data_IF_639738163971
#
_entry.id   IF_639738163971
#
_cell.length_a   1.000
_cell.length_b   1.000
_cell.length_c   1.000
_cell.angle_alpha   90.00
_cell.angle_beta   90.00
_cell.angle_gamma   90.00
#
_symmetry.space_group_name_H-M   'P 1'
#
loop_
_entity.id
_entity.type
_entity.pdbx_description
1 polymer ?
#
# COMPACT_ATOMS: atom_id res chain seq x y z
N UNK A 1 17.74 -14.37 1.14
CA UNK A 1 16.98 -13.24 0.71
C UNK A 1 18.32 -12.11 -0.30
N UNK A 2 18.16 -12.64 -1.23
CA UNK A 2 19.12 -12.00 -2.70
C UNK A 2 18.51 -10.70 -2.67
N UNK A 3 19.45 -9.72 -2.03
CA UNK A 3 18.92 -7.80 -2.63
C UNK A 3 19.01 -8.15 -4.28
N UNK A 4 18.24 -7.84 -5.15
CA UNK A 4 18.60 -7.15 -6.86
C UNK A 4 18.04 -5.84 -6.85
N UNK A 5 19.04 -4.93 -7.57
CA UNK A 5 18.80 -3.89 -8.15
C UNK A 5 17.81 -4.02 -9.57
N UNK A 6 17.44 -4.89 -10.24
CA UNK A 6 16.76 -5.16 -11.11
C UNK A 6 16.02 -6.55 -11.51
N UNK A 7 15.04 -6.51 -12.36
CA UNK A 7 14.17 -7.73 -12.13
C UNK A 7 14.99 -8.89 -13.62
N UNK A 8 14.86 -9.99 -13.29
CA UNK A 8 15.57 -11.11 -14.09
C UNK A 8 14.84 -11.99 -14.60
N UNK A 9 15.30 -12.67 -15.04
CA UNK A 9 14.49 -14.14 -15.93
C UNK A 9 14.21 -15.23 -14.65
N UNK A 10 14.55 -15.17 -13.53
CA UNK A 10 14.23 -15.79 -12.14
C UNK A 10 12.83 -15.98 -11.86
N UNK A 11 12.44 -14.85 -12.25
CA UNK A 11 10.71 -14.23 -11.76
C UNK A 11 10.10 -14.91 -12.55
N UNK A 12 10.52 -15.69 -13.91
CA UNK A 12 9.92 -17.19 -14.73
C UNK A 12 9.75 -18.05 -13.61
N UNK A 13 10.04 -18.57 -12.84
CA UNK A 13 9.49 -19.68 -11.59
C UNK A 13 9.22 -19.27 -10.80
N UNK A 14 9.05 -18.49 -10.68
CA UNK A 14 7.42 -17.97 -9.58
C UNK A 14 6.38 -18.01 -10.03
N UNK A 15 5.49 -18.54 -9.00
CA UNK A 15 3.87 -18.83 -9.50
C UNK A 15 3.37 -17.25 -8.82
N UNK A 16 3.97 -16.55 -7.67
CA UNK A 16 3.18 -15.52 -7.76
C UNK A 16 4.53 -13.98 -7.22
N UNK A 17 3.73 -13.45 -7.15
CA UNK A 17 4.62 -11.79 -7.58
C UNK A 17 4.30 -11.19 -6.43
N UNK A 18 4.84 -10.50 -5.44
CA UNK A 18 4.13 -9.57 -4.73
C UNK A 18 5.02 -8.14 -5.17
N UNK A 19 4.45 -6.99 -5.18
CA UNK A 19 4.92 -5.44 -5.56
C UNK A 19 4.83 -4.81 -4.26
N UNK A 20 6.15 -4.55 -3.37
CA UNK A 20 5.98 -3.93 -2.13
C UNK A 20 6.96 -2.76 -2.41
N UNK A 21 6.68 -1.92 -3.42
CA UNK A 21 7.24 -0.13 -3.56
C UNK A 21 6.23 0.61 -3.59
N UNK A 22 6.75 1.89 -3.49
CA UNK A 22 6.02 2.69 -3.30
C UNK A 22 4.69 3.02 -4.56
N UNK A 23 3.47 3.22 -4.27
CA UNK A 23 2.53 3.50 -5.36
C UNK A 23 2.91 4.14 -6.56
N UNK A 24 3.73 4.83 -6.72
CA UNK A 24 3.76 5.75 -8.09
C UNK A 24 4.72 5.12 -8.65
N UNK A 25 5.72 3.84 -7.89
CA UNK A 25 6.20 2.84 -8.53
C UNK A 25 5.71 1.46 -9.40
N UNK A 26 4.53 1.42 -9.05
CA UNK A 26 3.55 0.09 -9.08
C UNK A 26 3.36 -0.20 -10.76
N UNK A 27 3.11 1.08 -11.38
CA UNK A 27 3.08 0.43 -12.76
C UNK A 27 4.16 0.50 -13.35
N UNK A 28 5.51 1.41 -13.23
CA UNK A 28 6.21 0.95 -13.77
C UNK A 28 7.01 -0.72 -13.78
N UNK A 29 7.03 -1.29 -12.31
CA UNK A 29 7.41 -2.27 -11.82
C UNK A 29 6.60 -3.23 -13.00
N UNK A 30 5.05 -3.06 -13.04
CA UNK A 30 4.44 -3.99 -13.55
C UNK A 30 4.38 -3.81 -15.27
N UNK A 31 4.65 -2.81 -15.46
CA UNK A 31 5.17 -3.46 -17.50
C UNK A 31 6.82 -3.47 -17.28
N UNK A 32 7.45 -3.48 -16.60
CA UNK A 32 8.84 -4.02 -16.71
C UNK A 32 9.12 -6.07 -16.63
N UNK A 33 7.79 -6.16 -15.60
CA UNK A 33 7.64 -7.64 -15.54
C UNK A 33 7.09 -7.86 -16.21
N UNK A 34 6.29 -7.28 -17.31
CA UNK A 34 5.68 -8.10 -18.21
C UNK A 34 6.44 -8.35 -19.52
N UNK A 35 7.46 -8.38 -19.64
CA UNK A 35 8.60 -9.02 -20.48
C UNK A 35 9.19 -10.43 -20.19
N UNK A 36 9.04 -10.55 -18.32
CA UNK A 36 9.43 -11.58 -18.00
C UNK A 36 8.40 -12.35 -17.14
N UNK A 37 7.08 -12.34 -17.57
CA UNK A 37 6.59 -13.05 -16.80
C UNK A 37 5.79 -14.15 -17.92
N UNK A 38 5.17 -15.07 -17.56
CA UNK A 38 4.72 -16.12 -18.31
C UNK A 38 2.86 -16.37 -17.48
N UNK A 39 2.42 -16.67 -18.64
CA UNK A 39 0.96 -16.64 -18.83
C UNK A 39 0.75 -18.15 -17.13
N UNK A 40 -0.32 -17.75 -16.59
CA UNK A 40 -0.39 -18.41 -15.01
C UNK A 40 -0.03 -17.76 -14.01
N UNK A 41 1.27 -16.88 -14.13
CA UNK A 41 1.64 -15.88 -12.85
C UNK A 41 0.84 -15.15 -12.06
N UNK A 42 0.42 -14.73 -11.52
CA UNK A 42 -0.47 -14.13 -10.65
C UNK A 42 0.49 -12.70 -9.62
N UNK A 43 0.13 -11.64 -9.93
CA UNK A 43 0.79 -10.45 -9.90
C UNK A 43 -0.15 -9.63 -8.67
N UNK A 44 0.52 -9.46 -7.22
CA UNK A 44 -0.26 -8.46 -6.23
C UNK A 44 0.50 -7.71 -6.15
N UNK A 45 -0.30 -6.33 -5.54
CA UNK A 45 0.46 -5.20 -4.92
C UNK A 45 -0.15 -5.24 -3.38
N UNK A 46 0.67 -4.15 -3.18
CA UNK A 46 0.30 -3.82 -1.97
C UNK A 46 -0.02 -2.25 -1.30
N UNK A 47 -0.52 -1.72 -2.25
CA UNK A 47 -0.20 0.07 -2.38
C UNK A 47 -1.45 0.10 -1.57
N UNK A 48 -1.32 1.36 -1.09
CA UNK A 48 -3.00 2.06 -0.64
C UNK A 48 -3.98 2.63 -1.40
N UNK A 49 -3.41 3.15 -2.40
CA UNK A 49 -4.58 3.36 -3.87
C UNK A 49 -4.57 2.14 -4.79
N UNK A 50 -5.56 1.86 -5.44
CA UNK A 50 -5.84 0.94 -6.43
C UNK A 50 -6.52 1.26 -7.79
N UNK A 51 -7.05 2.47 -7.63
CA UNK A 51 -7.47 3.02 -8.99
C UNK A 51 -5.75 3.99 -9.69
N UNK A 52 -4.55 2.92 -9.60
CA UNK A 52 -3.63 3.70 -10.43
C UNK A 52 -3.40 2.92 -11.43
N UNK A 53 -4.01 1.60 -12.00
CA UNK A 53 -3.14 0.79 -13.08
C UNK A 53 -3.47 1.64 -14.35
N UNK A 54 -2.71 1.89 -15.19
CA UNK A 54 -3.07 2.59 -16.40
C UNK A 54 -3.53 1.35 -17.26
N UNK A 55 -3.95 1.57 -18.77
CA UNK A 55 -4.76 0.95 -19.74
C UNK A 55 -4.18 -0.36 -20.24
N UNK A 56 -2.43 0.66 -20.76
CA UNK A 56 -1.98 -0.30 -21.02
C UNK A 56 -1.64 -1.42 -20.03
N UNK A 57 -1.66 -1.59 -18.83
CA UNK A 57 -0.91 -2.24 -17.98
C UNK A 57 -2.32 -3.21 -17.63
N UNK A 58 -3.38 -2.88 -18.18
CA UNK A 58 -4.79 -3.61 -17.62
C UNK A 58 -5.21 -4.44 -18.85
N UNK A 59 -4.24 -3.98 -20.05
CA UNK A 59 -4.21 -4.91 -21.43
C UNK A 59 -3.37 -6.16 -21.06
N UNK A 60 -2.59 -6.33 -20.60
CA UNK A 60 -2.17 -7.69 -19.57
C UNK A 60 -2.48 -8.78 -19.63
N UNK A 61 -3.76 -7.76 -18.39
CA UNK A 61 -4.07 -8.77 -17.36
C UNK A 61 -5.04 -10.08 -18.38
N UNK A 62 -5.11 -10.81 -17.44
CA UNK A 62 -5.43 -12.23 -18.16
C UNK A 62 -4.93 -12.68 -19.56
N UNK A 63 -4.50 -11.79 -20.46
CA UNK A 63 -3.25 -12.58 -21.17
C UNK A 63 -2.19 -12.73 -20.85
N UNK A 64 -1.13 -12.09 -20.00
CA UNK A 64 -0.16 -12.43 -20.24
C UNK A 64 0.39 -13.30 -18.51
N UNK A 65 -0.61 -12.46 -17.32
CA UNK A 65 -0.65 -12.91 -15.97
C UNK A 65 -2.37 -12.41 -15.10
N UNK A 66 -2.29 -12.94 -14.28
CA UNK A 66 -3.40 -12.69 -13.43
C UNK A 66 -3.26 -11.16 -12.32
N UNK A 67 -3.38 -10.27 -12.39
CA UNK A 67 -3.64 -9.41 -11.59
C UNK A 67 -4.55 -9.61 -10.61
N UNK A 68 -4.24 -9.43 -9.60
CA UNK A 68 -4.90 -9.48 -8.01
C UNK A 68 -4.38 -8.33 -7.18
N UNK A 69 -4.69 -6.95 -7.47
CA UNK A 69 -4.10 -5.91 -6.42
C UNK A 69 -4.75 -6.29 -5.03
N UNK A 70 -3.97 -6.28 -3.87
CA UNK A 70 -4.27 -6.34 -2.65
C UNK A 70 -3.82 -5.05 -1.72
N UNK A 71 -4.69 -4.64 -0.40
CA UNK A 71 -4.25 -3.29 0.58
C UNK A 71 -4.05 -3.98 1.54
N UNK A 72 -2.91 -4.84 2.40
CA UNK A 72 -2.73 -4.82 3.92
C UNK A 72 -3.34 -3.87 4.51
N UNK A 73 -4.17 -3.52 4.93
CA UNK A 73 -4.65 -2.32 6.14
C UNK A 73 -4.32 -2.44 7.37
N UNK A 74 -2.31 -2.51 7.30
CA UNK A 74 -1.30 -3.15 8.27
C UNK A 74 -0.24 -1.95 8.13
N UNK A 75 0.54 -1.70 8.79
CA UNK A 75 1.98 -0.53 9.03
C UNK A 75 1.79 0.34 10.18
N UNK A 76 2.74 0.31 10.17
CA UNK A 76 3.17 1.51 11.32
C UNK A 76 3.82 3.24 10.53
N UNK A 77 4.21 4.37 11.61
CA UNK A 77 4.90 4.79 11.13
C UNK A 77 6.51 5.60 10.42
N UNK A 78 6.83 3.78 10.63
CA UNK A 78 8.29 3.75 10.13
C UNK A 78 8.11 2.82 9.05
N UNK A 79 9.08 3.25 8.46
CA UNK A 79 8.99 2.81 7.02
C UNK A 79 10.53 1.51 6.75
N UNK A 80 10.58 0.44 5.79
CA UNK A 80 11.46 -0.24 5.66
C UNK A 80 12.09 -1.26 6.81
N UNK A 81 12.18 -2.41 6.20
CA UNK A 81 12.35 -3.89 6.10
C UNK A 81 12.86 -3.86 7.85
N UNK A 82 13.39 -2.84 8.24
CA UNK A 82 14.18 -2.90 9.76
C UNK A 82 13.07 -2.97 10.87
N UNK A 83 11.81 -2.01 10.35
CA UNK A 83 10.72 -2.16 11.47
C UNK A 83 9.63 -3.12 11.15
N UNK A 84 9.97 -4.34 10.20
CA UNK A 84 9.36 -5.27 10.45
C UNK A 84 8.84 -6.25 11.71
N UNK A 85 7.90 -6.91 12.10
CA UNK A 85 7.43 -7.74 13.11
C UNK A 85 6.53 -8.95 12.84
N UNK A 86 6.45 -9.86 13.76
CA UNK A 86 5.91 -11.36 13.15
C UNK A 86 4.67 -10.91 13.25
N UNK A 87 3.92 -10.54 14.13
CA UNK A 87 2.20 -9.91 14.45
C UNK A 87 1.94 -8.98 13.44
N UNK A 88 2.81 -8.30 12.65
CA UNK A 88 2.02 -7.05 11.65
C UNK A 88 0.87 -7.53 11.08
N UNK A 89 0.48 -8.59 10.42
CA UNK A 89 -0.28 -8.75 9.90
C UNK A 89 -1.63 -9.73 10.97
N UNK A 90 -0.77 -9.70 12.21
CA UNK A 90 -2.41 -10.81 12.92
C UNK A 90 -3.50 -9.42 13.09
N UNK A 91 -5.32 -10.25 12.83
CA UNK A 91 -6.07 -9.68 12.54
C UNK A 91 -6.64 -8.92 12.09
N UNK A 92 -5.44 -8.04 11.42
CA UNK A 92 -6.16 -7.08 10.24
C UNK A 92 -6.77 -7.45 9.07
N UNK A 93 -7.09 -6.38 8.02
CA UNK A 93 -7.41 -6.70 7.25
C UNK A 93 -6.61 -6.59 6.01
N UNK A 94 -7.10 -7.24 4.74
CA UNK A 94 -6.40 -6.93 3.47
C UNK A 94 -7.69 -7.12 2.61
N UNK A 95 -7.68 -5.94 1.83
CA UNK A 95 -8.68 -5.77 1.22
C UNK A 95 -8.20 -6.11 -0.69
N UNK A 96 -8.74 -6.94 -1.26
CA UNK A 96 -8.64 -7.38 -2.49
C UNK A 96 -9.50 -6.61 -3.47
N UNK A 97 -9.17 -6.15 -4.45
CA UNK A 97 -9.69 -5.45 -5.65
C UNK A 97 -8.93 -5.97 -6.99
N UNK A 98 -9.66 -7.36 -7.23
CA UNK A 98 -9.23 -8.11 -8.50
C UNK A 98 -10.15 -7.61 -9.54
N UNK A 99 -8.01 -7.32 -10.48
CA UNK A 99 -8.86 -6.66 -12.40
C UNK A 99 -8.64 -8.13 -12.77
N UNK A 100 -8.16 -9.28 -12.50
CA UNK A 100 -8.37 -10.40 -12.98
C UNK A 100 -9.88 -11.43 -12.72
N UNK A 101 -10.02 -11.70 -14.26
CA UNK A 101 -11.09 -12.63 -13.51
C UNK A 101 -11.20 -13.93 -13.03
N UNK A 102 -9.89 -14.43 -13.43
CA UNK A 102 -9.56 -15.79 -12.92
C UNK A 102 -9.92 -15.98 -11.50
N UNK A 103 -10.83 -16.70 -11.48
CA UNK A 103 -11.36 -17.39 -10.15
C UNK A 103 -10.38 -18.07 -9.14
N UNK A 104 -9.19 -18.50 -9.65
CA UNK A 104 -7.99 -19.40 -9.08
C UNK A 104 -7.34 -18.50 -8.44
N UNK A 105 -6.77 -17.60 -9.29
CA UNK A 105 -5.70 -16.93 -8.77
C UNK A 105 -6.43 -16.07 -7.45
N UNK A 106 -7.48 -15.48 -7.59
CA UNK A 106 -8.28 -14.57 -6.48
C UNK A 106 -8.14 -15.81 -5.49
N UNK A 107 -8.31 -16.45 -5.64
CA UNK A 107 -8.59 -17.37 -4.18
C UNK A 107 -6.97 -18.06 -3.65
N UNK A 108 -6.05 -18.01 -4.39
CA UNK A 108 -4.73 -18.13 -4.13
C UNK A 108 -4.11 -16.73 -2.99
N UNK A 109 -4.41 -15.99 -3.67
CA UNK A 109 -3.75 -14.38 -3.23
C UNK A 109 -4.52 -14.14 -1.57
N UNK A 110 -6.06 -14.88 -1.82
CA UNK A 110 -6.58 -14.41 -0.69
C UNK A 110 -6.11 -15.68 0.67
N UNK A 111 -6.06 -17.11 -0.12
CA UNK A 111 -5.30 -17.96 0.79
C UNK A 111 -3.96 -17.57 1.64
N UNK A 112 -3.16 -16.85 0.59
CA UNK A 112 -1.49 -16.32 1.40
C UNK A 112 -2.18 -15.25 2.51
N UNK A 113 -2.79 -14.71 2.22
CA UNK A 113 -3.25 -13.23 2.89
C UNK A 113 -3.70 -13.86 4.64
N UNK A 114 -4.50 -14.88 4.20
CA UNK A 114 -5.29 -15.38 5.22
C UNK A 114 -4.52 -16.29 6.57
N UNK A 115 -3.19 -16.86 5.43
CA UNK A 115 -2.30 -17.93 6.42
C UNK A 115 -1.40 -17.03 7.14
N UNK A 116 -1.05 -16.00 6.89
CA UNK A 116 -0.25 -15.12 7.54
C UNK A 116 -0.92 -14.14 8.41
N UNK A 117 -2.59 -14.58 8.73
CA UNK A 117 -2.97 -14.03 9.99
C UNK A 117 -4.18 -12.81 9.41
N UNK A 118 -4.15 -12.57 8.12
CA UNK A 118 -5.31 -11.15 7.68
C UNK A 118 -6.36 -11.98 7.60
N UNK A 119 -7.65 -10.93 8.06
CA UNK A 119 -9.16 -11.31 7.40
C UNK A 119 -8.67 -10.72 6.17
N UNK A 120 -9.73 -11.29 4.66
CA UNK A 120 -9.43 -10.81 3.25
C UNK A 120 -11.01 -10.10 3.35
N UNK A 121 -11.41 -9.25 2.65
CA UNK A 121 -12.64 -8.66 2.33
C UNK A 121 -12.36 -8.43 0.75
N UNK A 122 -13.06 -8.53 -0.21
CA UNK A 122 -13.03 -8.12 -1.81
C UNK A 122 -14.71 -6.74 -2.24
N UNK A 123 -13.76 -5.80 -2.73
CA UNK A 123 -14.32 -4.77 -3.24
C UNK A 123 -13.67 -4.44 -4.83
N UNK A 124 -15.02 -3.49 -5.37
CA UNK A 124 -14.52 -3.02 -6.78
C UNK A 124 -13.23 -1.82 -6.28
N UNK A 125 -12.62 -1.75 -6.94
CA UNK A 125 -11.47 -0.53 -7.01
C UNK A 125 -12.16 1.03 -6.37
N UNK A 126 -13.27 1.57 -7.10
CA UNK A 126 -13.84 2.64 -6.91
C UNK A 126 -13.97 2.48 -5.52
N UNK A 127 -14.61 1.51 -5.03
CA UNK A 127 -15.12 1.57 -3.90
C UNK A 127 -14.28 1.24 -2.47
N UNK A 128 -13.03 0.83 -2.95
CA UNK A 128 -11.96 0.51 -2.28
C UNK A 128 -11.53 1.86 -2.16
N UNK A 129 -11.21 3.06 -3.11
CA UNK A 129 -10.35 4.14 -2.68
C UNK A 129 -11.43 5.14 -2.34
N UNK A 130 -12.63 4.98 -1.94
CA UNK A 130 -13.71 5.88 -1.52
C UNK A 130 -13.67 5.95 -0.32
N UNK A 131 -13.38 4.44 -0.06
CA UNK A 131 -13.76 4.33 1.72
C UNK A 131 -12.18 4.89 2.27
N UNK A 132 -11.30 4.31 1.67
CA UNK A 132 -9.65 4.74 1.93
C UNK A 132 -9.70 6.09 2.13
N UNK A 133 -10.20 6.90 1.47
CA UNK A 133 -9.87 8.53 1.54
C UNK A 133 -10.50 8.94 2.62
N UNK A 134 -11.78 8.48 3.06
CA UNK A 134 -12.66 8.85 3.85
C UNK A 134 -12.08 8.33 5.69
N UNK A 135 -11.56 6.96 5.47
CA UNK A 135 -10.97 6.32 7.00
C UNK A 135 -9.70 6.54 7.04
N UNK A 136 -8.86 6.61 6.12
CA UNK A 136 -7.83 6.98 6.44
C UNK A 136 -7.02 8.34 5.62
N UNK A 137 -6.71 8.24 4.57
CA UNK A 137 -6.30 9.48 3.47
C UNK A 137 -6.75 10.64 4.15
N UNK A 138 -7.98 10.96 4.38
CA UNK A 138 -8.32 11.88 5.19
C UNK A 138 -8.04 12.45 6.09
N UNK A 139 -8.36 11.74 7.58
CA UNK A 139 -7.34 11.90 8.58
C UNK A 139 -5.93 12.17 8.61
N UNK A 140 -5.28 11.39 7.62
CA UNK A 140 -3.51 11.71 7.67
C UNK A 140 -3.20 13.24 7.08
N UNK A 141 -4.32 13.80 5.74
CA UNK A 141 -4.56 15.53 5.07
C UNK A 141 -4.70 15.98 6.49
N UNK A 142 -5.45 15.69 7.65
CA UNK A 142 -5.72 16.92 8.58
C UNK A 142 -4.88 16.81 9.55
N UNK A 143 -4.20 15.56 9.89
CA UNK A 143 -2.63 15.03 10.63
C UNK A 143 -1.50 16.41 10.18
N UNK A 144 -1.29 16.08 9.13
CA UNK A 144 0.00 16.94 8.11
C UNK A 144 -0.48 18.19 8.53
N UNK A 145 -1.75 19.28 7.95
CA UNK A 145 -1.94 20.23 7.79
C UNK A 145 -1.69 20.40 9.55
N UNK A 146 -2.17 20.18 10.60
CA UNK A 146 -2.14 20.40 11.79
C UNK A 146 -0.87 20.53 12.46
N UNK A 147 0.00 19.42 12.17
CA UNK A 147 1.49 19.64 12.15
C UNK A 147 2.12 20.51 11.41
N UNK A 148 1.71 21.10 10.17
CA UNK A 148 2.65 21.78 9.38
C UNK A 148 2.16 23.26 9.87
N UNK A 149 1.08 23.31 9.86
CA UNK A 149 0.64 24.95 10.91
C UNK A 149 1.32 24.88 11.99
N UNK A 150 1.48 24.11 13.03
CA UNK A 150 2.66 24.02 14.29
C UNK A 150 3.15 24.95 14.04
N UNK A 151 4.32 23.86 13.01
CA UNK A 151 5.94 23.94 12.30
C UNK A 151 6.14 25.55 12.28
N UNK A 152 5.01 25.94 11.80
CA UNK A 152 5.12 27.77 11.24
C UNK A 152 5.00 28.76 11.94
N UNK A 153 4.95 28.39 13.21
CA UNK A 153 5.02 28.94 14.39
C UNK A 153 5.79 29.60 15.15
N UNK A 154 6.40 30.35 15.38
CA UNK A 154 7.59 30.80 15.83
C UNK A 154 8.42 30.18 16.91
N UNK A 155 9.71 30.09 17.79
CA UNK A 155 10.14 29.54 18.58
C UNK A 155 9.35 29.62 19.87
N UNK A 156 8.86 30.69 20.70
CA UNK A 156 8.16 31.09 21.55
C UNK A 156 6.98 30.11 21.53
N UNK A 157 5.85 30.48 20.27
CA UNK A 157 5.13 29.67 20.73
C UNK A 157 4.79 28.54 20.16
N UNK A 158 5.82 27.67 19.84
CA UNK A 158 5.87 26.28 19.77
C UNK A 158 6.22 25.85 21.18
N UNK A 159 6.86 26.49 21.93
CA UNK A 159 6.81 25.87 23.14
C UNK A 159 5.82 25.99 24.03
N UNK A 160 5.00 26.73 23.63
CA UNK A 160 3.65 27.22 24.49
C UNK A 160 2.72 25.82 23.86
N UNK A 161 2.73 26.03 22.60
CA UNK A 161 2.05 24.95 21.87
C UNK A 161 1.91 23.42 22.57
N UNK A 162 3.20 23.60 22.57
CA UNK A 162 3.64 21.74 23.14
C UNK A 162 3.61 21.48 24.43
N UNK A 163 3.43 22.78 25.47
CA UNK A 163 3.18 22.63 27.01
C UNK A 163 1.77 22.61 27.64
N UNK A 164 1.20 23.20 26.31
CA UNK A 164 -0.18 23.06 26.38
C UNK A 164 -1.00 22.07 25.39
N UNK A 165 -0.45 20.92 24.74
CA UNK A 165 -0.71 19.94 23.92
C UNK A 165 -1.26 19.50 24.82
N UNK A 166 -2.84 18.91 24.71
CA UNK A 166 -3.57 17.56 24.95
C UNK A 166 -3.68 16.46 24.29
N UNK A 167 -4.41 15.45 24.89
CA UNK A 167 -4.50 14.03 23.87
C UNK A 167 -4.62 14.26 22.62
N UNK A 168 -5.56 15.10 22.11
CA UNK A 168 -5.95 14.82 20.78
C UNK A 168 -4.63 15.62 19.88
N UNK A 169 -4.20 16.75 20.18
CA UNK A 169 -2.84 17.05 19.00
C UNK A 169 -1.78 16.23 19.54
N UNK A 170 -1.42 15.20 20.49
CA UNK A 170 -0.58 14.04 20.50
C UNK A 170 -0.99 12.88 19.12
N UNK A 171 -2.26 12.65 18.77
CA UNK A 171 -2.72 11.98 18.50
C UNK A 171 -2.40 12.47 16.84
N UNK A 172 -2.67 13.71 16.68
CA UNK A 172 -2.63 13.91 15.58
C UNK A 172 -0.95 14.23 15.21
N UNK A 173 -0.17 14.82 15.88
CA UNK A 173 1.50 14.41 15.95
C UNK A 173 2.08 13.29 15.68
N UNK A 174 1.35 12.09 16.13
CA UNK A 174 1.84 10.74 16.01
C UNK A 174 1.68 10.33 14.74
N UNK A 175 -0.04 10.57 13.79
CA UNK A 175 -0.52 10.25 12.91
C UNK A 175 -0.03 10.87 12.04
N UNK A 176 0.48 12.66 11.87
CA UNK A 176 1.48 13.44 10.65
C UNK A 176 3.06 13.20 10.81
N UNK A 177 3.59 12.10 11.93
CA UNK A 177 4.83 12.07 11.95
C UNK A 177 4.95 10.50 10.79
N UNK A 178 4.13 10.28 10.27
CA UNK A 178 4.05 8.97 8.85
C UNK A 178 5.55 9.83 7.89
N UNK A 179 5.57 9.42 6.62
CA UNK A 179 6.60 9.32 5.45
C UNK A 179 6.05 10.20 4.85
N UNK A 180 6.11 11.93 4.68
CA UNK A 180 5.74 12.43 3.72
C UNK A 180 5.61 12.41 2.38
N UNK A 181 6.86 11.60 2.02
CA UNK A 181 6.83 10.93 0.23
C UNK A 181 5.76 9.51 0.14
N UNK A 182 5.74 9.18 0.68
CA UNK A 182 4.79 7.90 0.65
C UNK A 182 3.07 8.13 0.77
N UNK A 183 3.46 9.70 1.72
CA UNK A 183 2.18 9.97 1.24
C UNK A 183 1.39 11.03 0.34
N UNK A 184 2.28 12.08 -0.02
CA UNK A 184 2.45 12.19 -1.29
C UNK A 184 1.72 11.55 -2.64
N UNK A 185 2.75 10.22 -2.67
CA UNK A 185 2.19 9.53 -3.28
C UNK A 185 0.59 9.13 -3.19
N UNK A 186 0.12 8.81 -2.36
CA UNK A 186 -1.53 8.35 -1.94
C UNK A 186 -2.04 9.32 -2.44
N UNK A 187 -1.86 10.36 -1.90
CA UNK A 187 -2.70 12.13 -2.48
C UNK A 187 -2.54 12.51 -3.84
N UNK A 188 -2.20 12.12 -4.58
CA UNK A 188 -1.79 12.40 -5.93
C UNK A 188 -1.97 11.25 -7.39
#
# INVERSE_FOLDING_TARGET
DEKREKIDKRIKKSSVIFICTPVSLINKILYELSDYTEKNQIISDVGSVKNIFEKKTLKLNDKQFSLVPGHPIAGTEHSGAKNAFNNLFQDKWCILTPISNNKKSIRIISEIWKRIGMKVAKMKVDEHDKIMSITSHLPHLIAFTIVGTAFNLNIKKKKELINFAAGGFKDFTRIGSSDPKMWTDIFL
#
